data_IF_590507951689
#
_entry.id   IF_590507951689
#
_cell.length_a   1.000
_cell.length_b   1.000
_cell.length_c   1.000
_cell.angle_alpha   90.00
_cell.angle_beta   90.00
_cell.angle_gamma   90.00
#
_symmetry.space_group_name_H-M   'P 1'
#
loop_
_entity.id
_entity.type
_entity.pdbx_description
1 polymer ?
#
# COMPACT_ATOMS: atom_id res chain seq x y z
N UNK A 1 -18.53 -1.93 4.30
CA UNK A 1 -16.93 -1.72 3.59
C UNK A 1 -16.47 -1.10 2.54
N UNK A 2 -14.74 -1.24 2.80
CA UNK A 2 -14.76 0.42 1.48
C UNK A 2 -15.84 -0.26 0.22
N UNK A 3 -15.65 -1.16 -0.18
CA UNK A 3 -16.46 -1.85 -1.74
C UNK A 3 -18.09 -1.04 -1.66
N UNK A 4 -18.82 -1.20 -0.49
CA UNK A 4 -19.98 -0.91 -0.51
C UNK A 4 -20.27 0.58 -0.65
N UNK A 5 -19.24 1.36 -0.04
CA UNK A 5 -19.03 2.84 -0.57
C UNK A 5 -18.56 3.12 -1.78
N UNK A 6 -17.56 2.73 -2.45
CA UNK A 6 -17.63 2.57 -3.64
C UNK A 6 -18.72 2.42 -4.79
N UNK A 7 -19.43 1.24 -4.63
CA UNK A 7 -20.44 0.72 -4.63
C UNK A 7 -21.51 1.93 -5.23
N UNK A 8 -22.21 2.47 -3.88
CA UNK A 8 -22.90 3.23 -3.72
C UNK A 8 -22.22 4.85 -4.84
N UNK A 9 -21.25 5.18 -4.72
CA UNK A 9 -20.36 6.00 -4.96
C UNK A 9 -20.83 6.71 -6.85
N UNK A 10 -20.53 4.97 -7.23
CA UNK A 10 -20.38 4.39 -8.66
C UNK A 10 -22.32 4.91 -9.04
N UNK A 11 -23.37 4.25 -8.40
CA UNK A 11 -24.56 4.22 -8.46
C UNK A 11 -25.13 5.63 -8.09
N UNK A 12 -24.08 6.65 -7.62
CA UNK A 12 -25.05 7.96 -7.37
C UNK A 12 -24.06 8.62 -8.23
N UNK A 13 -23.50 8.13 -9.35
CA UNK A 13 -22.69 8.99 -10.52
C UNK A 13 -21.70 9.92 -9.66
N UNK A 14 -21.10 9.95 -8.50
CA UNK A 14 -20.53 10.19 -7.80
C UNK A 14 -18.93 9.94 -7.90
N UNK A 15 -18.84 9.30 -9.10
CA UNK A 15 -16.93 8.42 -9.32
C UNK A 15 -17.45 7.29 -10.68
N UNK A 16 -16.28 7.67 -11.80
CA UNK A 16 -16.34 6.60 -12.73
C UNK A 16 -15.16 5.54 -12.73
N UNK A 17 -14.24 5.66 -11.68
CA UNK A 17 -13.22 5.08 -11.32
C UNK A 17 -13.48 3.86 -11.06
N UNK A 18 -12.22 3.17 -11.31
CA UNK A 18 -12.31 1.83 -10.53
C UNK A 18 -12.03 1.39 -9.34
N UNK A 19 -12.37 0.68 -9.05
CA UNK A 19 -11.86 -0.03 -7.53
C UNK A 19 -10.84 0.21 -6.43
N UNK A 20 -9.80 -0.06 -7.24
CA UNK A 20 -8.25 0.24 -6.88
C UNK A 20 -7.94 2.21 -6.86
N UNK A 21 -8.39 2.36 -7.88
CA UNK A 21 -8.25 3.86 -8.12
C UNK A 21 -8.61 4.53 -7.40
N UNK A 22 -10.01 4.05 -7.00
CA UNK A 22 -10.99 5.11 -6.49
C UNK A 22 -10.32 4.66 -4.74
N UNK A 23 -9.98 3.73 -4.28
CA UNK A 23 -9.72 3.59 -2.82
C UNK A 23 -8.12 4.12 -2.71
N UNK A 24 -7.50 4.29 -3.53
CA UNK A 24 -6.19 5.37 -3.61
C UNK A 24 -6.58 6.58 -3.27
N UNK A 25 -7.42 6.92 -3.89
CA UNK A 25 -7.86 8.32 -3.77
C UNK A 25 -8.55 8.61 -2.32
N UNK A 26 -9.56 7.89 -1.98
CA UNK A 26 -9.69 7.91 -0.65
C UNK A 26 -8.74 7.32 0.64
N UNK A 27 -7.83 6.62 0.68
CA UNK A 27 -7.08 6.44 1.15
C UNK A 27 -5.51 7.57 1.13
N UNK A 28 -4.94 8.38 0.13
CA UNK A 28 -4.34 9.65 -0.10
C UNK A 28 -5.06 10.66 0.93
N UNK A 29 -6.30 10.75 0.80
CA UNK A 29 -7.36 11.88 1.52
C UNK A 29 -7.56 11.86 3.11
N UNK A 30 -6.51 10.15 3.50
CA UNK A 30 -6.81 10.36 5.16
C UNK A 30 -5.69 10.96 5.79
N UNK A 31 -6.17 11.73 7.03
CA UNK A 31 -5.43 12.65 7.55
C UNK A 31 -4.60 13.34 6.48
N UNK A 32 -5.51 14.74 5.92
CA UNK A 32 -4.51 15.29 4.91
C UNK A 32 -3.31 16.75 6.23
N UNK A 33 -3.86 16.46 6.99
CA UNK A 33 -3.20 17.37 7.95
C UNK A 33 -1.98 17.01 9.29
N UNK A 34 -2.01 15.00 9.38
CA UNK A 34 -0.94 14.83 9.84
C UNK A 34 -0.17 14.34 8.34
N UNK A 35 1.20 14.22 8.96
CA UNK A 35 2.47 13.28 8.27
C UNK A 35 2.16 12.06 8.01
N UNK A 36 2.71 11.86 7.24
CA UNK A 36 2.37 10.93 6.49
C UNK A 36 2.58 9.07 7.74
N UNK A 37 3.80 9.52 8.21
CA UNK A 37 4.83 9.07 9.26
C UNK A 37 3.45 8.60 10.76
N UNK A 38 2.94 9.50 10.86
CA UNK A 38 1.81 9.43 12.44
C UNK A 38 0.77 8.75 11.92
N UNK A 39 0.57 7.94 11.17
CA UNK A 39 -0.60 7.00 11.12
C UNK A 39 0.35 5.59 11.04
N UNK A 40 0.54 4.79 11.90
CA UNK A 40 1.20 3.76 11.74
C UNK A 40 0.63 2.56 12.42
N UNK A 41 0.98 1.25 12.29
CA UNK A 41 0.43 0.35 12.54
C UNK A 41 1.23 -0.78 12.80
N UNK A 42 1.39 -1.49 13.79
CA UNK A 42 2.33 -2.51 14.11
C UNK A 42 1.42 -4.12 13.62
N UNK A 43 2.36 -5.05 13.11
CA UNK A 43 1.75 -6.21 12.86
C UNK A 43 2.93 -7.10 13.12
N UNK A 44 2.35 -8.53 13.88
CA UNK A 44 3.30 -9.44 13.97
C UNK A 44 3.42 -10.91 13.15
N UNK A 45 3.72 -11.66 12.85
CA UNK A 45 4.36 -12.30 12.33
C UNK A 45 5.32 -13.51 13.47
N UNK A 46 4.54 -14.43 13.74
CA UNK A 46 5.46 -15.10 14.64
C UNK A 46 5.60 -14.37 15.85
N UNK A 47 7.27 -14.56 15.91
CA UNK A 47 7.97 -13.81 17.21
C UNK A 47 8.22 -12.02 17.16
N UNK A 48 8.32 -11.57 15.27
CA UNK A 48 8.80 -10.70 15.39
C UNK A 48 7.59 -9.69 14.73
N UNK A 49 7.64 -8.20 15.20
CA UNK A 49 6.80 -7.25 15.68
C UNK A 49 7.34 -6.36 13.90
N UNK A 50 6.85 -5.79 13.40
CA UNK A 50 6.85 -4.93 12.47
C UNK A 50 6.37 -3.72 12.19
N UNK A 51 6.59 -1.91 12.16
CA UNK A 51 6.00 -1.30 11.97
C UNK A 51 5.60 -0.85 10.74
N UNK A 52 4.39 -0.78 10.41
CA UNK A 52 4.55 0.06 9.16
C UNK A 52 3.70 1.45 8.99
N UNK A 53 4.14 2.16 8.29
CA UNK A 53 3.24 4.04 8.04
C UNK A 53 2.61 3.68 6.87
N UNK A 54 1.32 4.70 7.38
CA UNK A 54 0.26 4.73 5.91
C UNK A 54 0.98 5.98 4.79
N UNK A 55 1.13 5.33 4.02
CA UNK A 55 2.16 6.16 2.68
C UNK A 55 3.26 6.36 2.45
N UNK A 56 4.01 4.69 2.96
CA UNK A 56 5.61 4.75 2.88
C UNK A 56 5.83 3.39 2.39
N UNK A 57 6.68 3.08 1.50
CA UNK A 57 7.37 2.03 0.55
C UNK A 57 8.27 1.52 1.62
N UNK A 58 7.88 -0.09 1.14
CA UNK A 58 8.93 -0.81 1.97
C UNK A 58 9.20 -1.67 0.59
N UNK A 59 10.71 -2.33 1.00
CA UNK A 59 10.97 -3.24 0.24
C UNK A 59 10.87 -5.06 1.42
N UNK A 60 11.12 -5.93 0.83
CA UNK A 60 11.46 -7.15 1.10
C UNK A 60 12.00 -8.08 0.02
N UNK A 61 12.86 -9.20 1.14
CA UNK A 61 13.06 -9.99 0.18
C UNK A 61 12.53 -11.22 -0.14
N UNK A 62 12.18 -11.68 -1.05
CA UNK A 62 11.06 -13.61 -1.11
C UNK A 62 12.43 -14.38 -1.25
N UNK A 63 12.52 -15.56 -1.07
CA UNK A 63 13.95 -16.56 -0.71
C UNK A 63 13.88 -17.33 -2.60
N UNK A 64 11.92 -17.05 -3.23
CA UNK A 64 12.45 -17.74 -4.55
C UNK A 64 12.60 -16.90 -5.46
N UNK A 65 11.24 -15.96 -5.62
CA UNK A 65 11.37 -14.89 -6.79
C UNK A 65 11.97 -13.24 -6.45
N UNK A 66 12.93 -13.28 -5.32
CA UNK A 66 13.80 -12.29 -5.40
C UNK A 66 12.67 -10.53 -4.38
N UNK A 67 13.47 -9.79 -4.95
CA UNK A 67 12.96 -8.64 -4.10
C UNK A 67 11.64 -8.17 -4.74
N UNK A 68 10.38 -7.75 -3.87
CA UNK A 68 9.55 -7.32 -3.80
C UNK A 68 9.17 -5.93 -3.41
N UNK A 69 8.81 -5.01 -4.00
CA UNK A 69 8.39 -3.72 -2.97
C UNK A 69 7.11 -3.19 -3.20
N UNK A 70 6.81 -2.69 -2.10
CA UNK A 70 5.24 -2.51 -2.12
C UNK A 70 5.33 -1.10 -1.18
N UNK A 71 3.77 -0.49 -1.52
CA UNK A 71 3.09 0.40 -0.33
C UNK A 71 2.19 0.15 0.54
N UNK A 72 2.41 0.49 1.63
CA UNK A 72 1.24 0.44 2.72
C UNK A 72 0.38 1.46 3.26
N UNK A 73 -0.67 1.60 2.78
CA UNK A 73 -1.69 2.19 3.61
C UNK A 73 -2.65 1.56 4.55
N UNK A 74 -3.15 2.67 6.02
CA UNK A 74 -4.24 2.33 6.74
C UNK A 74 -5.10 3.09 6.97
N UNK A 75 -5.81 1.96 6.63
CA UNK A 75 -7.50 2.41 6.92
C UNK A 75 -8.20 2.24 7.89
N UNK A 76 -8.75 2.76 8.78
CA UNK A 76 -9.15 2.88 10.41
C UNK A 76 -8.69 0.91 10.76
N UNK A 77 -9.05 0.04 10.89
CA UNK A 77 -7.95 -1.38 11.13
C UNK A 77 -7.56 -2.08 10.01
N UNK A 78 -7.75 -1.86 9.24
CA UNK A 78 -7.05 -2.61 7.67
C UNK A 78 -6.06 -1.92 7.50
N UNK A 79 -4.76 -2.90 7.63
CA UNK A 79 -3.89 -2.40 6.77
C UNK A 79 -3.60 -3.29 5.47
N UNK A 80 -3.49 -2.21 4.38
CA UNK A 80 -3.36 -2.46 2.96
C UNK A 80 -1.93 -2.21 2.34
N UNK A 81 -1.85 -3.10 1.69
CA UNK A 81 -0.30 -3.60 0.55
C UNK A 81 -0.53 -3.09 -0.82
N UNK A 82 -0.15 -2.77 -1.84
CA UNK A 82 0.32 -3.00 -3.12
C UNK A 82 1.38 -2.72 -3.18
N UNK A 83 1.89 -3.74 -3.97
CA UNK A 83 2.64 -4.54 -4.46
C UNK A 83 3.45 -3.80 -6.05
N UNK A 84 4.54 -3.46 -6.24
CA UNK A 84 4.71 -2.25 -7.12
C UNK A 84 5.92 -3.24 -7.75
N UNK A 85 5.86 -2.93 -9.41
CA UNK A 85 6.72 -3.98 -10.02
C UNK A 85 7.83 -3.11 -9.99
N UNK A 86 8.74 -3.72 -9.62
CA UNK A 86 10.37 -3.41 -9.35
C UNK A 86 10.94 -2.15 -10.40
N UNK A 87 10.39 -2.42 -11.89
CA UNK A 87 11.05 -2.04 -12.83
C UNK A 87 10.71 -0.76 -13.52
N UNK A 88 9.28 -0.82 -13.55
CA UNK A 88 8.30 0.27 -13.96
C UNK A 88 7.88 0.72 -13.51
N UNK A 89 7.54 0.54 -11.75
CA UNK A 89 6.75 1.14 -10.89
C UNK A 89 5.31 0.71 -10.92
N UNK A 90 4.69 0.23 -11.52
CA UNK A 90 3.38 -0.24 -11.93
C UNK A 90 2.64 -1.14 -10.66
N UNK A 91 1.67 -0.56 -10.21
CA UNK A 91 1.43 -0.37 -8.76
C UNK A 91 0.02 -1.56 -9.30
N UNK A 92 -0.04 -2.88 -8.64
CA UNK A 92 -0.57 -3.76 -8.81
C UNK A 92 -1.73 -3.68 -7.39
N UNK A 93 -3.27 -4.50 -7.59
CA UNK A 93 -4.17 -4.01 -6.48
C UNK A 93 -3.95 -4.46 -5.34
N UNK A 94 -5.04 -3.61 -4.59
CA UNK A 94 -4.83 -3.58 -2.96
C UNK A 94 -5.45 -4.50 -2.66
N UNK A 95 -4.28 -5.18 -1.53
CA UNK A 95 -4.50 -6.57 -0.89
C UNK A 95 -4.80 -5.73 0.86
N UNK A 96 -5.47 -6.81 1.72
CA UNK A 96 -4.92 -6.54 2.86
C UNK A 96 -3.45 -7.44 3.13
N UNK A 97 -2.57 -7.06 4.18
CA UNK A 97 -1.64 -7.63 4.21
C UNK A 97 -1.70 -8.98 5.00
N UNK A 98 -2.91 -9.45 5.83
CA UNK A 98 -2.94 -10.74 6.37
C UNK A 98 -2.41 -11.84 5.56
N UNK A 99 -1.26 -12.42 5.92
CA UNK A 99 -1.05 -13.88 5.22
C UNK A 99 -0.20 -13.42 4.06
N UNK A 100 0.34 -12.04 4.00
CA UNK A 100 1.12 -12.25 2.64
C UNK A 100 2.40 -11.97 2.61
N UNK A 101 2.92 -12.35 3.99
CA UNK A 101 4.18 -12.35 4.17
C UNK A 101 4.61 -13.44 5.04
N UNK A 102 5.82 -14.16 4.88
CA UNK A 102 5.96 -14.53 5.92
C UNK A 102 7.34 -14.28 6.73
N UNK A 103 7.60 -14.53 7.52
CA UNK A 103 8.31 -14.47 9.04
C UNK A 103 9.96 -14.20 7.96
N UNK A 104 10.18 -14.69 7.21
CA UNK A 104 11.70 -14.78 6.76
C UNK A 104 11.65 -13.33 5.83
N UNK A 105 10.67 -13.57 5.04
CA UNK A 105 10.49 -12.11 4.69
C UNK A 105 10.03 -10.49 5.36
N UNK A 106 9.73 -10.90 6.24
CA UNK A 106 9.70 -9.79 7.16
C UNK A 106 11.22 -9.23 7.66
N UNK A 107 11.31 -10.37 7.71
CA UNK A 107 12.49 -9.52 8.66
C UNK A 107 14.04 -9.17 7.90
N UNK A 108 13.60 -9.27 6.14
CA UNK A 108 14.20 -8.72 5.09
C UNK A 108 13.79 -7.10 4.96
N UNK A 109 12.60 -6.67 5.58
CA UNK A 109 11.51 -5.72 5.42
C UNK A 109 12.86 -4.02 5.20
N UNK A 110 12.90 -3.48 4.50
CA UNK A 110 13.64 -2.43 4.64
C UNK A 110 12.53 -1.29 4.23
N UNK A 111 12.46 0.05 5.03
CA UNK A 111 11.78 1.27 4.55
C UNK A 111 12.72 1.70 3.33
N UNK A 112 11.76 2.52 2.56
CA UNK A 112 12.45 3.01 1.39
C UNK A 112 12.34 4.45 1.50
N UNK A 113 10.88 4.72 1.75
CA UNK A 113 10.24 6.22 1.44
C UNK A 113 8.89 6.34 2.12
N UNK A 114 8.26 7.50 2.70
CA UNK A 114 7.54 7.99 3.52
C UNK A 114 6.99 8.92 2.61
N UNK A 115 5.11 8.92 3.05
CA UNK A 115 4.53 10.77 2.58
C UNK A 115 4.19 10.47 0.86
N UNK A 116 4.13 9.01 0.23
CA UNK A 116 3.83 8.80 -1.22
C UNK A 116 2.50 9.48 -1.70
N UNK A 117 2.32 10.21 -2.52
CA UNK A 117 0.74 9.83 -3.43
C UNK A 117 0.41 8.50 -4.10
N UNK A 118 -0.21 7.99 -3.00
CA UNK A 118 -0.83 6.60 -3.95
C UNK A 118 -1.74 7.38 -4.91
N UNK A 119 -1.89 8.13 -5.48
CA UNK A 119 -2.64 8.42 -6.75
C UNK A 119 -1.50 8.28 -8.20
N UNK A 120 -0.24 8.55 -7.49
CA UNK A 120 0.99 9.13 -8.86
C UNK A 120 0.92 7.79 -9.37
N UNK A 121 1.09 7.87 -10.92
CA UNK A 121 1.15 6.95 -11.84
C UNK A 121 2.29 6.46 -11.25
N UNK A 122 2.52 5.25 -11.75
CA UNK A 122 4.08 4.47 -12.34
C UNK A 122 5.54 5.59 -12.52
N UNK A 123 6.03 5.31 -12.08
CA UNK A 123 7.31 6.48 -12.45
C UNK A 123 7.98 5.31 -13.19
N UNK A 124 7.58 5.56 -14.56
CA UNK A 124 7.89 5.03 -15.80
C UNK A 124 9.64 5.31 -15.69
N UNK A 125 10.56 4.43 -15.86
CA UNK A 125 11.95 4.50 -15.94
C UNK A 125 11.68 5.82 -16.85
N UNK A 126 13.09 6.54 -16.21
CA UNK A 126 13.53 7.60 -17.96
C UNK A 126 14.36 6.53 -18.61
N UNK A 127 13.91 6.66 -20.01
CA UNK A 127 14.63 5.65 -20.81
C UNK A 127 16.21 6.60 -20.87
N UNK A 128 17.03 5.15 -20.95
CA UNK A 128 18.38 5.60 -21.01
C UNK A 128 18.14 5.40 -22.61
#
# INVERSE_FOLDING_TARGET
MRIDQWTMAVGNGETALEYDDWLSRILDSLAPDLPGHAISRVIREGRTEFRLEHRARYEVRHPDIGVRRFVCAIDSDATLIAFEHTVSGVRYPWVTISGVFTQIELRTLRFLSAGLDLCAAPVGAERR
#
